data_IF_053086942504
#
_entry.id   IF_053086942504
#
_cell.length_a   1.000
_cell.length_b   1.000
_cell.length_c   1.000
_cell.angle_alpha   90.00
_cell.angle_beta   90.00
_cell.angle_gamma   90.00
#
_symmetry.space_group_name_H-M   'P 1'
#
loop_
_entity.id
_entity.type
_entity.pdbx_description
1 polymer ?
#
# COMPACT_ATOMS: atom_id res chain seq x y z
N UNK A 1 3.87 -20.50 -13.96
CA UNK A 1 4.31 -20.78 -12.34
C UNK A 1 3.03 -19.79 -11.75
N UNK A 2 2.21 -21.30 -10.90
CA UNK A 2 1.34 -20.59 -10.51
C UNK A 2 1.37 -19.70 -8.88
N UNK A 3 1.23 -18.50 -8.66
CA UNK A 3 1.66 -17.67 -7.70
C UNK A 3 0.88 -18.29 -6.66
N UNK A 4 1.37 -19.37 -5.86
CA UNK A 4 0.36 -19.91 -4.81
C UNK A 4 0.94 -18.58 -3.58
N UNK A 5 0.35 -18.24 -3.71
CA UNK A 5 -0.31 -17.06 -2.35
C UNK A 5 -0.74 -17.97 -0.97
N UNK A 6 0.44 -18.22 -0.81
CA UNK A 6 0.13 -19.05 0.52
C UNK A 6 0.33 -18.21 1.95
N UNK A 7 -1.35 -17.76 1.80
CA UNK A 7 -1.70 -17.57 3.28
C UNK A 7 -1.53 -16.66 4.47
N UNK A 8 0.31 -16.19 4.22
CA UNK A 8 0.44 -15.05 4.79
C UNK A 8 0.75 -13.74 4.12
N UNK A 9 0.60 -14.14 2.75
CA UNK A 9 0.65 -12.77 1.73
C UNK A 9 -1.03 -11.94 1.72
N UNK A 10 -1.46 -12.72 2.08
CA UNK A 10 -3.13 -12.15 1.90
C UNK A 10 -3.50 -11.52 2.68
N UNK A 11 -2.79 -12.02 4.18
CA UNK A 11 -3.39 -10.97 5.40
C UNK A 11 -2.82 -9.69 5.08
N UNK A 12 -1.57 -9.74 4.65
CA UNK A 12 -0.93 -8.82 4.73
C UNK A 12 -1.07 -7.58 3.36
N UNK A 13 -1.64 -8.27 2.32
CA UNK A 13 -1.68 -7.56 1.30
C UNK A 13 -3.28 -7.02 1.34
N UNK A 14 -4.13 -7.61 2.06
CA UNK A 14 -5.46 -7.30 2.67
C UNK A 14 -5.40 -6.17 3.46
N UNK A 15 -4.55 -5.99 4.51
CA UNK A 15 -3.96 -4.84 5.64
C UNK A 15 -3.62 -4.00 4.25
N UNK A 16 -2.71 -3.85 3.66
CA UNK A 16 -2.26 -2.76 2.67
C UNK A 16 -3.17 -1.96 1.77
N UNK A 17 -3.97 -3.02 1.43
CA UNK A 17 -5.41 -2.48 0.56
C UNK A 17 -5.78 -1.59 1.47
N UNK A 18 -6.43 -2.03 2.45
CA UNK A 18 -6.93 -1.30 3.45
C UNK A 18 -6.34 -0.17 3.52
N UNK A 19 -5.35 -0.28 4.11
CA UNK A 19 -4.67 1.23 4.37
C UNK A 19 -4.62 1.77 3.27
N UNK A 20 -4.49 2.05 1.91
CA UNK A 20 -4.45 2.28 0.37
C UNK A 20 -5.55 3.12 0.55
N UNK A 21 -6.88 2.55 0.57
CA UNK A 21 -8.27 2.92 0.41
C UNK A 21 -8.61 4.03 1.31
N UNK A 22 -8.15 3.77 2.90
CA UNK A 22 -8.06 4.73 3.41
C UNK A 22 -7.61 6.18 3.50
N UNK A 23 -6.25 5.66 2.54
CA UNK A 23 -5.00 7.32 2.40
C UNK A 23 -6.34 7.54 1.48
N UNK A 24 -6.90 6.95 0.45
CA UNK A 24 -7.22 7.63 -0.97
C UNK A 24 -8.09 9.10 -0.44
N UNK A 25 -9.56 7.88 -0.14
CA UNK A 25 -10.55 8.45 0.55
C UNK A 25 -9.92 10.10 1.41
N UNK A 26 -9.14 10.14 2.24
CA UNK A 26 -8.68 11.23 2.67
C UNK A 26 -7.95 12.05 1.57
N UNK A 27 -7.16 11.96 0.64
CA UNK A 27 -6.82 12.50 -0.37
C UNK A 27 -7.53 13.01 -1.34
N UNK A 28 -8.46 12.27 -2.17
CA UNK A 28 -9.81 12.66 -2.21
C UNK A 28 -10.91 13.52 -1.86
N UNK A 29 -10.89 13.74 -0.60
CA UNK A 29 -11.59 14.63 0.12
C UNK A 29 -12.31 15.56 -0.49
N UNK A 30 -13.32 16.08 -1.11
CA UNK A 30 -13.91 17.16 -1.80
C UNK A 30 -13.91 18.32 -1.11
N UNK A 31 -14.19 18.20 0.46
CA UNK A 31 -13.62 19.68 1.29
C UNK A 31 -12.12 19.66 1.05
N UNK A 32 -11.34 21.03 0.36
CA UNK A 32 -9.81 20.85 0.72
C UNK A 32 -9.20 21.31 2.34
N UNK A 33 -10.21 21.89 2.78
CA UNK A 33 -9.96 21.87 4.06
C UNK A 33 -9.62 20.57 5.18
N UNK A 34 -10.54 19.60 4.67
CA UNK A 34 -10.16 18.40 5.32
C UNK A 34 -9.72 17.47 4.78
N UNK A 35 -8.95 18.09 3.71
CA UNK A 35 -7.97 16.84 3.00
C UNK A 35 -6.49 16.62 3.13
N UNK A 36 -6.01 15.71 3.80
CA UNK A 36 -4.86 15.07 4.40
C UNK A 36 -3.55 16.09 3.53
N UNK A 37 -3.22 16.52 4.24
CA UNK A 37 -2.00 17.31 3.91
C UNK A 37 -0.92 16.43 3.64
N UNK A 38 0.39 16.89 2.81
CA UNK A 38 1.31 16.48 2.24
C UNK A 38 2.15 15.65 3.27
N UNK A 39 2.67 16.41 4.49
CA UNK A 39 2.97 15.82 5.95
C UNK A 39 2.27 14.79 6.71
N UNK A 40 1.11 15.11 6.69
CA UNK A 40 0.00 14.08 7.76
C UNK A 40 0.42 12.56 6.35
N UNK A 41 0.14 12.07 5.08
CA UNK A 41 0.71 11.23 4.24
C UNK A 41 1.60 10.08 4.42
N UNK A 42 2.67 11.84 4.89
CA UNK A 42 4.19 10.75 5.32
C UNK A 42 4.46 9.83 6.39
N UNK A 43 3.42 10.51 7.68
CA UNK A 43 2.38 10.11 8.57
C UNK A 43 1.87 8.58 8.79
N UNK A 44 1.03 8.01 7.23
CA UNK A 44 0.29 7.03 7.34
C UNK A 44 0.64 5.87 7.23
N UNK A 45 0.17 5.20 8.38
CA UNK A 45 0.80 3.43 8.21
C UNK A 45 1.09 3.03 6.74
N UNK A 46 -0.22 2.84 5.27
CA UNK A 46 0.41 3.14 4.17
C UNK A 46 1.59 3.13 4.02
N UNK A 47 2.19 4.11 4.84
CA UNK A 47 3.77 5.03 3.47
C UNK A 47 4.83 4.53 4.48
N UNK A 48 4.31 4.40 5.67
CA UNK A 48 4.78 3.92 6.89
C UNK A 48 5.81 2.10 6.81
N UNK A 49 4.75 1.51 6.47
CA UNK A 49 4.97 0.08 5.95
C UNK A 49 6.13 0.07 4.90
N UNK A 50 6.97 0.28 5.21
CA UNK A 50 8.29 -0.34 4.24
C UNK A 50 8.10 -1.73 4.70
N UNK A 51 8.61 -2.63 3.67
CA UNK A 51 8.37 -3.44 3.97
C UNK A 51 9.65 -4.40 4.50
N UNK A 52 9.20 -5.72 5.10
CA UNK A 52 9.99 -5.63 6.39
C UNK A 52 11.74 -5.77 5.92
N UNK A 53 12.20 -5.68 6.43
CA UNK A 53 14.09 -5.70 6.23
C UNK A 53 14.23 -7.22 5.87
N UNK A 54 14.55 -7.83 4.69
CA UNK A 54 15.01 -9.06 4.60
C UNK A 54 13.92 -9.59 2.72
N UNK A 55 12.23 -8.72 2.69
CA UNK A 55 11.72 -8.74 1.90
C UNK A 55 12.99 -8.85 0.35
N UNK A 56 13.36 -9.95 -0.77
CA UNK A 56 13.50 -9.32 -2.08
C UNK A 56 12.95 -8.30 -2.73
N UNK A 57 13.71 -7.62 -3.30
CA UNK A 57 13.03 -6.57 -4.26
C UNK A 57 11.75 -7.05 -4.84
N UNK A 58 10.89 -6.85 -5.19
CA UNK A 58 9.92 -7.20 -6.00
C UNK A 58 10.60 -7.17 -7.82
N UNK A 59 10.68 -8.06 -7.94
CA UNK A 59 11.21 -8.02 -9.48
C UNK A 59 10.00 -7.12 -10.28
N UNK A 60 10.85 -6.19 -11.14
CA UNK A 60 9.40 -5.72 -11.69
C UNK A 60 8.65 -6.46 -12.83
N UNK A 61 7.74 -6.97 -12.59
CA UNK A 61 6.90 -7.60 -13.23
C UNK A 61 7.38 -7.43 -14.96
N UNK A 62 7.79 -8.36 -15.37
CA UNK A 62 8.52 -8.23 -16.79
C UNK A 62 6.84 -8.01 -17.07
N UNK A 63 6.72 -7.33 -18.34
CA UNK A 63 5.79 -7.41 -19.35
C UNK A 63 6.01 -8.68 -20.16
N UNK A 64 5.03 -9.77 -20.38
CA UNK A 64 4.68 -10.90 -21.16
C UNK A 64 5.37 -10.58 -22.67
N UNK A 65 6.47 -11.33 -23.42
CA UNK A 65 7.20 -11.42 -24.21
C UNK A 65 5.84 -12.02 -25.60
#
# INVERSE_FOLDING_TARGET
MVMNMEGSDSMAEKADRGEFVGLLKKMLLIDAEQRIVPAEVLGHPFCQHAAPPGLPPQQPVRPPV
#
